data_IF_637565061380
#
_entry.id   IF_637565061380
#
_cell.length_a   1.000
_cell.length_b   1.000
_cell.length_c   1.000
_cell.angle_alpha   90.00
_cell.angle_beta   90.00
_cell.angle_gamma   90.00
#
_symmetry.space_group_name_H-M   'P 1'
#
loop_
_entity.id
_entity.type
_entity.pdbx_description
1 polymer ?
#
# COMPACT_ATOMS: atom_id res chain seq x y z
N UNK A 1 33.69 -17.68 2.83
CA UNK A 1 32.41 -16.90 3.07
C UNK A 1 31.64 -17.02 1.20
N UNK A 2 32.58 -17.53 0.59
CA UNK A 2 32.13 -17.53 -0.86
C UNK A 2 30.88 -18.90 -1.40
N UNK A 3 31.70 -19.76 -0.40
CA UNK A 3 31.20 -20.86 -0.93
C UNK A 3 29.59 -21.04 -0.89
N UNK A 4 28.83 -20.39 0.62
CA UNK A 4 27.61 -20.27 1.55
C UNK A 4 26.83 -19.25 0.66
N UNK A 5 27.80 -18.38 -0.69
CA UNK A 5 26.55 -17.03 -1.37
C UNK A 5 26.55 -18.02 -2.81
N UNK A 6 27.68 -19.15 -3.27
CA UNK A 6 27.07 -19.70 -4.69
C UNK A 6 26.24 -21.11 -4.15
N UNK A 7 26.35 -21.46 -3.29
CA UNK A 7 25.67 -22.96 -2.74
C UNK A 7 24.16 -22.11 -2.68
N UNK A 8 23.77 -20.86 -2.13
CA UNK A 8 22.45 -20.06 -1.90
C UNK A 8 21.88 -19.87 -3.56
N UNK A 9 23.04 -19.07 -4.41
CA UNK A 9 22.72 -18.75 -5.70
C UNK A 9 21.76 -19.72 -6.52
N UNK A 10 22.84 -21.33 -6.42
CA UNK A 10 22.47 -22.31 -7.01
C UNK A 10 21.26 -22.75 -6.83
N UNK A 11 20.85 -22.67 -5.42
CA UNK A 11 19.88 -23.89 -5.02
C UNK A 11 18.79 -22.98 -4.68
N UNK A 12 18.75 -21.37 -5.24
CA UNK A 12 17.42 -20.67 -4.68
C UNK A 12 17.73 -19.92 -5.91
N UNK A 13 16.37 -20.37 -6.66
CA UNK A 13 16.03 -19.96 -8.30
C UNK A 13 15.38 -17.87 -8.00
N UNK A 14 15.96 -17.12 -8.48
CA UNK A 14 16.26 -15.65 -8.70
C UNK A 14 14.82 -15.32 -9.52
N UNK A 15 13.68 -15.41 -8.77
CA UNK A 15 12.60 -14.75 -9.58
C UNK A 15 13.08 -13.58 -10.15
N UNK A 16 12.78 -13.57 -11.61
CA UNK A 16 12.26 -12.43 -12.37
C UNK A 16 11.16 -11.84 -12.33
N UNK A 17 10.48 -11.26 -11.47
CA UNK A 17 9.51 -10.53 -12.00
C UNK A 17 9.18 -9.91 -13.05
N UNK A 18 8.20 -10.28 -13.95
CA UNK A 18 8.34 -9.09 -15.47
C UNK A 18 7.98 -8.02 -14.81
N UNK A 19 7.23 -6.85 -15.46
CA UNK A 19 6.50 -5.76 -14.76
C UNK A 19 4.96 -5.90 -15.41
N UNK A 20 5.13 -6.66 -16.14
CA UNK A 20 3.50 -7.64 -16.38
C UNK A 20 3.25 -8.59 -15.81
N UNK A 21 4.38 -9.12 -15.01
CA UNK A 21 3.93 -10.35 -13.81
C UNK A 21 2.48 -10.05 -12.58
N UNK A 22 1.47 -10.88 -13.21
CA UNK A 22 0.71 -10.21 -12.13
C UNK A 22 0.75 -11.15 -10.68
N UNK A 23 0.94 -10.76 -9.82
CA UNK A 23 1.38 -11.06 -8.13
C UNK A 23 0.25 -12.25 -8.11
N UNK A 24 -0.99 -12.15 -8.48
CA UNK A 24 -2.03 -12.90 -8.36
C UNK A 24 -2.34 -14.06 -9.26
N UNK A 25 -0.94 -14.46 -10.02
CA UNK A 25 -1.09 -15.23 -10.80
C UNK A 25 -0.40 -16.10 -10.43
N UNK A 26 -1.34 -17.78 -10.58
CA UNK A 26 -0.56 -18.74 -10.15
C UNK A 26 -0.26 -19.50 -11.48
N UNK A 27 0.40 -21.19 -10.73
CA UNK A 27 0.82 -22.18 -11.88
C UNK A 27 -0.61 -22.78 -11.90
N UNK A 28 -1.28 -22.78 -11.03
CA UNK A 28 -2.40 -23.33 -11.76
C UNK A 28 -3.52 -22.64 -12.09
N UNK A 29 -3.68 -21.30 -12.55
CA UNK A 29 -4.00 -20.52 -13.35
C UNK A 29 -3.42 -20.76 -14.64
N UNK A 30 -2.47 -20.88 -14.76
CA UNK A 30 -1.91 -21.41 -16.01
C UNK A 30 -2.22 -22.59 -16.22
N UNK A 31 -2.52 -23.59 -15.74
CA UNK A 31 -2.71 -25.22 -15.75
C UNK A 31 -4.11 -24.81 -16.60
N UNK A 32 -4.98 -24.23 -15.77
CA UNK A 32 -6.54 -23.81 -16.64
C UNK A 32 -6.57 -22.69 -17.42
N UNK A 33 -6.18 -22.32 -17.87
CA UNK A 33 -5.42 -21.38 -19.24
C UNK A 33 -5.19 -21.93 -20.25
N UNK A 34 -4.62 -23.09 -20.22
CA UNK A 34 -3.97 -24.27 -21.03
C UNK A 34 -4.78 -25.38 -21.64
N UNK A 35 -5.92 -25.66 -20.32
CA UNK A 35 -6.82 -26.95 -20.84
C UNK A 35 -8.15 -25.70 -21.56
N UNK A 36 -8.75 -24.09 -20.62
CA UNK A 36 -9.57 -23.89 -21.46
C UNK A 36 -8.84 -23.13 -22.69
N UNK A 37 -7.72 -22.83 -23.54
CA UNK A 37 -7.27 -22.57 -24.28
C UNK A 37 -7.65 -23.84 -25.55
N UNK A 38 -6.53 -24.99 -25.22
CA UNK A 38 -7.22 -26.73 -25.89
C UNK A 38 -8.49 -26.49 -26.35
N UNK A 39 -9.61 -26.70 -25.15
CA UNK A 39 -10.60 -27.33 -25.95
C UNK A 39 -11.36 -25.88 -26.31
N UNK A 40 -11.27 -24.51 -26.41
CA UNK A 40 -11.56 -23.51 -27.08
C UNK A 40 -10.94 -23.72 -28.73
N UNK A 41 -10.10 -23.86 -28.89
CA UNK A 41 -9.08 -24.56 -29.96
C UNK A 41 -10.08 -25.64 -31.00
N UNK A 42 -10.05 -26.75 -29.91
CA UNK A 42 -10.45 -27.85 -30.63
C UNK A 42 -12.27 -27.59 -31.27
N UNK A 43 -13.15 -26.58 -30.37
CA UNK A 43 -14.46 -26.50 -30.60
C UNK A 43 -14.36 -25.65 -31.54
N UNK A 44 -13.55 -24.50 -31.64
CA UNK A 44 -13.29 -23.62 -33.11
C UNK A 44 -13.20 -24.13 -34.15
N UNK A 45 -12.37 -25.39 -34.13
CA UNK A 45 -11.32 -26.10 -35.58
C UNK A 45 -13.14 -26.65 -35.61
N UNK A 46 -13.28 -27.70 -35.13
CA UNK A 46 -14.77 -28.17 -35.35
C UNK A 46 -15.70 -27.73 -36.05
N UNK A 47 -16.37 -25.93 -35.33
CA UNK A 47 -16.84 -25.16 -35.98
C UNK A 47 -17.00 -24.94 -37.51
N UNK A 48 -15.00 -24.64 -37.88
CA UNK A 48 -14.53 -24.37 -39.22
C UNK A 48 -14.55 -25.27 -39.83
N UNK A 49 -14.82 -26.70 -39.64
CA UNK A 49 -15.09 -27.97 -40.25
C UNK A 49 -16.03 -27.98 -40.43
N UNK A 50 -17.44 -27.24 -39.98
CA UNK A 50 -18.68 -26.92 -40.58
C UNK A 50 -19.74 -28.29 -39.61
N UNK A 51 -18.57 -29.08 -38.86
CA UNK A 51 -19.38 -29.81 -37.97
C UNK A 51 -19.15 -29.10 -35.98
N UNK A 52 -20.60 -28.98 -35.80
CA UNK A 52 -21.07 -28.62 -34.69
C UNK A 52 -21.54 -29.69 -33.65
N UNK A 53 -20.19 -30.40 -32.89
CA UNK A 53 -20.07 -31.01 -32.17
C UNK A 53 -20.94 -30.92 -30.74
N UNK A 54 -21.71 -31.06 -29.97
CA UNK A 54 -22.40 -30.60 -28.63
C UNK A 54 -21.47 -30.27 -27.44
N UNK A 55 -21.24 -31.63 -27.05
CA UNK A 55 -20.39 -32.30 -26.09
C UNK A 55 -19.17 -31.02 -26.18
N UNK A 56 -18.17 -31.49 -27.24
CA UNK A 56 -17.26 -30.36 -27.43
C UNK A 56 -17.34 -29.31 -27.21
N UNK A 57 -18.49 -28.14 -27.49
CA UNK A 57 -18.84 -26.64 -27.44
C UNK A 57 -19.51 -26.70 -25.53
N UNK A 58 -20.11 -27.68 -24.75
CA UNK A 58 -20.32 -28.22 -23.51
C UNK A 58 -18.91 -28.28 -22.91
N UNK A 59 -17.95 -28.88 -23.30
CA UNK A 59 -16.83 -28.94 -22.32
C UNK A 59 -15.82 -27.61 -23.03
N UNK A 60 -16.09 -26.24 -23.46
CA UNK A 60 -15.47 -25.56 -23.63
C UNK A 60 -16.06 -24.45 -22.69
N UNK A 61 -17.35 -24.99 -22.68
CA UNK A 61 -18.26 -23.53 -21.99
C UNK A 61 -17.78 -24.18 -20.83
N UNK A 62 -18.25 -24.95 -20.27
CA UNK A 62 -17.69 -25.03 -18.77
C UNK A 62 -16.12 -25.02 -18.73
N UNK A 63 -15.23 -25.34 -19.22
CA UNK A 63 -13.97 -25.16 -18.92
C UNK A 63 -12.96 -23.61 -18.74
N UNK A 64 -14.19 -22.92 -20.25
CA UNK A 64 -14.02 -21.45 -20.18
C UNK A 64 -14.57 -20.56 -18.54
N UNK A 65 -15.93 -21.45 -17.86
CA UNK A 65 -16.38 -21.14 -16.62
C UNK A 65 -15.39 -21.51 -15.78
N UNK A 66 -14.86 -22.31 -15.11
CA UNK A 66 -13.66 -23.13 -14.48
C UNK A 66 -12.97 -21.60 -14.52
N UNK A 67 -12.21 -21.61 -15.55
CA UNK A 67 -10.76 -20.41 -15.62
C UNK A 67 -11.28 -19.18 -15.22
N UNK A 68 -12.31 -18.50 -15.67
CA UNK A 68 -12.99 -17.78 -15.55
C UNK A 68 -13.19 -17.18 -13.72
N UNK A 69 -13.86 -18.49 -13.44
CA UNK A 69 -14.30 -17.78 -12.06
C UNK A 69 -12.95 -18.55 -10.64
N UNK A 70 -12.22 -19.37 -11.53
CA UNK A 70 -10.88 -19.18 -10.89
C UNK A 70 -10.23 -17.83 -10.80
N UNK A 71 -10.19 -17.52 -12.12
CA UNK A 71 -9.65 -15.76 -12.03
C UNK A 71 -9.86 -15.16 -11.01
N UNK A 72 -11.50 -14.96 -11.25
CA UNK A 72 -12.26 -14.21 -9.77
C UNK A 72 -11.96 -14.59 -8.38
N UNK A 73 -12.02 -15.63 -8.00
CA UNK A 73 -11.68 -16.56 -7.03
C UNK A 73 -10.13 -16.29 -6.66
N UNK A 74 -9.20 -16.08 -7.40
CA UNK A 74 -7.54 -15.82 -7.00
C UNK A 74 -7.52 -14.24 -7.03
N UNK A 75 -8.49 -13.57 -7.39
CA UNK A 75 -8.13 -12.17 -7.41
C UNK A 75 -8.47 -11.19 -5.79
N UNK A 76 -9.70 -12.56 -5.72
CA UNK A 76 -10.59 -11.62 -4.51
C UNK A 76 -9.95 -12.63 -3.18
N UNK A 77 -9.22 -13.84 -3.30
CA UNK A 77 -8.24 -14.04 -2.32
C UNK A 77 -6.87 -13.22 -2.02
N UNK A 78 -6.17 -12.94 -3.13
CA UNK A 78 -5.06 -12.33 -3.15
C UNK A 78 -5.28 -10.60 -2.29
N UNK A 79 -6.39 -10.26 -3.00
CA UNK A 79 -6.97 -8.95 -2.39
C UNK A 79 -7.18 -8.85 -0.93
N UNK A 80 -7.78 -9.94 -0.59
CA UNK A 80 -8.41 -10.19 0.79
C UNK A 80 -6.82 -10.62 2.12
N UNK A 81 -5.83 -11.38 0.97
CA UNK A 81 -4.48 -11.45 1.96
C UNK A 81 -4.05 -10.27 2.05
N UNK A 82 -3.34 -9.71 0.70
CA UNK A 82 -2.91 -8.33 0.64
C UNK A 82 -3.68 -7.07 2.10
N UNK A 83 -4.99 -7.22 1.92
CA UNK A 83 -5.73 -6.08 2.91
C UNK A 83 -5.35 -6.69 4.35
N UNK A 84 -4.90 -8.33 5.04
CA UNK A 84 -5.12 -8.90 6.36
C UNK A 84 -3.40 -8.39 6.75
N UNK A 85 -2.79 -7.95 5.92
CA UNK A 85 -0.94 -7.03 6.51
C UNK A 85 -1.56 -5.72 6.92
N UNK A 86 -1.41 -5.10 8.14
CA UNK A 86 -1.73 -3.68 8.41
C UNK A 86 -0.75 -2.85 8.09
N UNK A 87 0.77 -3.43 7.41
CA UNK A 87 1.40 -2.34 6.35
C UNK A 87 0.74 -2.05 5.33
N UNK A 88 0.02 -2.89 4.76
CA UNK A 88 -0.73 -2.53 3.16
C UNK A 88 -1.57 -1.76 3.19
N UNK A 89 -2.43 -1.47 4.31
CA UNK A 89 -3.59 -0.51 4.32
C UNK A 89 -3.58 0.53 3.60
N UNK A 90 -1.96 1.37 4.05
CA UNK A 90 -1.82 2.76 3.79
C UNK A 90 -1.60 2.54 1.98
N UNK A 91 -0.85 1.17 1.74
CA UNK A 91 -0.89 1.09 0.12
C UNK A 91 -2.02 1.10 -0.31
N UNK A 92 -3.17 0.32 -0.23
CA UNK A 92 -4.46 -0.46 -0.28
C UNK A 92 -5.12 0.90 -0.95
N UNK A 93 -5.19 1.64 0.47
CA UNK A 93 -6.00 2.60 -0.32
C UNK A 93 -5.19 3.82 -1.29
N UNK A 94 -4.02 4.41 -1.81
CA UNK A 94 -3.70 4.73 -2.74
C UNK A 94 -4.18 4.08 -4.52
N UNK A 95 -4.42 2.59 -4.24
CA UNK A 95 -4.83 1.91 -4.96
C UNK A 95 -6.60 2.05 -5.39
N UNK A 96 -7.19 2.63 -4.53
CA UNK A 96 -8.60 3.10 -3.83
C UNK A 96 -8.69 4.34 -4.44
N UNK A 97 -7.83 5.16 -4.39
CA UNK A 97 -8.30 6.68 -4.78
C UNK A 97 -7.86 6.81 -6.09
N UNK A 98 -8.76 6.57 -7.68
CA UNK A 98 -8.96 6.96 -8.79
C UNK A 98 -9.88 8.13 -8.68
N UNK A 99 -9.71 9.38 -7.59
CA UNK A 99 -10.67 10.16 -7.91
C UNK A 99 -10.32 11.35 -7.22
N UNK A 100 -9.80 12.76 -7.42
CA UNK A 100 -9.14 13.51 -6.37
C UNK A 100 -9.90 14.17 -5.55
N UNK A 101 -11.28 13.46 -5.13
CA UNK A 101 -12.03 14.08 -3.79
C UNK A 101 -12.05 12.71 -3.21
N UNK A 102 -11.52 13.13 -1.69
CA UNK A 102 -12.20 12.63 -0.28
C UNK A 102 -11.10 11.55 0.70
N UNK A 103 -12.11 12.13 1.74
CA UNK A 103 -11.46 11.09 3.02
C UNK A 103 -9.90 11.82 4.04
N UNK A 104 -8.90 11.87 3.79
CA UNK A 104 -7.66 11.67 4.24
C UNK A 104 -6.74 13.22 4.16
N UNK A 105 -7.90 13.81 3.95
CA UNK A 105 -7.74 15.36 3.50
C UNK A 105 -8.76 16.29 4.30
N UNK A 106 -9.93 15.80 4.45
CA UNK A 106 -10.71 16.38 5.13
C UNK A 106 -10.89 16.29 6.88
N UNK A 107 -10.29 16.86 7.44
CA UNK A 107 -10.64 17.52 9.06
C UNK A 107 -12.06 17.16 9.19
N UNK A 108 -12.33 16.07 9.60
CA UNK A 108 -13.59 15.52 10.23
C UNK A 108 -14.20 16.96 11.29
N UNK A 109 -15.65 17.60 11.09
CA UNK A 109 -16.27 18.88 11.46
C UNK A 109 -15.51 18.95 12.82
N UNK A 110 -14.99 19.79 13.49
CA UNK A 110 -14.76 20.43 14.91
C UNK A 110 -15.77 21.08 15.85
N UNK A 111 -16.35 20.98 16.69
CA UNK A 111 -16.83 21.89 17.99
C UNK A 111 -16.31 23.30 18.07
N UNK A 112 -16.76 23.87 17.76
CA UNK A 112 -16.40 25.29 18.55
C UNK A 112 -16.91 25.52 19.53
N UNK A 113 -15.93 26.60 20.81
CA UNK A 113 -16.40 27.01 21.91
C UNK A 113 -17.96 26.86 22.41
N UNK A 114 -18.66 27.81 20.84
CA UNK A 114 -20.11 28.15 21.04
C UNK A 114 -21.34 26.79 20.55
N UNK A 115 -20.46 25.78 20.65
CA UNK A 115 -21.44 24.21 20.50
C UNK A 115 -21.95 24.38 18.70
N UNK A 116 -21.60 25.25 18.02
CA UNK A 116 -21.52 25.35 16.81
C UNK A 116 -20.49 24.19 16.00
N UNK A 117 -21.07 23.74 15.16
CA UNK A 117 -19.86 22.69 14.26
C UNK A 117 -19.36 23.39 12.69
N UNK A 118 -17.86 23.11 12.81
CA UNK A 118 -17.37 23.98 11.92
C UNK A 118 -17.95 23.08 10.22
N UNK A 119 -17.76 24.09 9.63
CA UNK A 119 -18.46 23.70 8.15
C UNK A 119 -17.29 23.95 7.09
N UNK A 120 -16.61 24.35 7.15
CA UNK A 120 -15.40 24.62 6.03
C UNK A 120 -13.87 24.05 6.97
N UNK A 121 -12.73 23.89 5.76
CA UNK A 121 -11.49 24.03 6.50
C UNK A 121 -10.51 25.06 6.76
N UNK A 122 -10.65 25.96 5.93
CA UNK A 122 -10.58 27.32 7.15
C UNK A 122 -10.59 27.67 8.01
N UNK A 123 -12.04 27.56 8.38
CA UNK A 123 -12.79 27.48 9.88
C UNK A 123 -12.02 26.33 11.10
N UNK A 124 -11.64 25.17 10.76
CA UNK A 124 -10.92 24.43 11.21
C UNK A 124 -9.72 24.93 11.57
N UNK A 125 -9.30 24.81 11.04
CA UNK A 125 -7.76 25.95 10.62
C UNK A 125 -7.61 26.67 12.30
N UNK A 126 -8.59 28.14 11.95
CA UNK A 126 -8.73 29.02 12.73
C UNK A 126 -9.06 28.52 14.72
N UNK A 127 -10.04 27.88 14.56
CA UNK A 127 -10.37 27.09 15.85
C UNK A 127 -9.17 26.04 16.36
N UNK A 128 -8.36 25.30 15.78
CA UNK A 128 -7.53 24.51 16.15
C UNK A 128 -6.09 25.77 15.76
N UNK A 129 -5.93 27.00 15.73
CA UNK A 129 -4.88 27.96 16.26
C UNK A 129 -5.44 28.83 17.56
N UNK A 130 -6.78 28.78 17.39
CA UNK A 130 -7.37 29.40 18.31
C UNK A 130 -7.27 28.34 20.00
N UNK A 131 -7.31 27.38 19.77
CA UNK A 131 -7.15 26.51 20.83
C UNK A 131 -6.60 26.24 21.57
N UNK A 132 -5.14 25.63 20.78
CA UNK A 132 -3.43 25.94 20.66
C UNK A 132 -3.05 26.63 20.96
N UNK A 133 -3.34 27.84 20.75
CA UNK A 133 -2.43 29.24 21.42
C UNK A 133 -3.54 29.76 21.33
N UNK A 134 -4.12 30.11 23.29
CA UNK A 134 -4.98 30.70 23.79
C UNK A 134 -4.55 32.39 23.56
N UNK A 135 -4.92 33.46 23.67
CA UNK A 135 -4.53 34.21 23.96
C UNK A 135 -3.51 34.78 25.44
N UNK A 136 -2.44 34.94 25.43
CA UNK A 136 -1.34 35.74 26.74
C UNK A 136 -2.94 36.00 27.92
N UNK A 137 -2.54 35.58 28.83
CA UNK A 137 -4.00 36.55 30.29
C UNK A 137 -3.50 37.37 30.15
N UNK A 138 -4.37 38.64 30.34
CA UNK A 138 -4.44 40.27 31.05
C UNK A 138 -3.18 40.21 32.27
N UNK A 139 -2.95 39.34 32.84
CA UNK A 139 -2.11 39.20 33.63
C UNK A 139 -1.14 37.99 34.13
N UNK A 140 0.10 38.57 33.79
CA UNK A 140 1.44 37.77 33.84
C UNK A 140 2.00 37.84 34.90
N UNK A 141 1.60 37.02 36.10
CA UNK A 141 2.28 37.29 37.61
C UNK A 141 3.75 37.12 36.86
N UNK A 142 4.44 37.31 37.89
CA UNK A 142 5.86 37.02 37.89
C UNK A 142 5.77 35.29 38.12
N UNK A 143 6.66 34.50 37.67
CA UNK A 143 6.45 33.38 37.86
C UNK A 143 7.04 32.70 38.91
N UNK A 144 8.15 33.60 40.24
CA UNK A 144 8.39 33.33 41.66
C UNK A 144 10.05 32.52 40.82
N UNK A 145 10.47 32.69 41.85
CA UNK A 145 11.81 31.66 41.69
C UNK A 145 11.72 29.68 41.11
N UNK A 146 11.83 29.73 39.57
CA UNK A 146 11.40 28.60 38.93
C UNK A 146 13.24 27.75 39.71
N UNK A 147 12.73 26.44 40.09
CA UNK A 147 13.82 25.77 40.04
C UNK A 147 14.20 25.92 38.75
N UNK A 148 15.94 26.27 38.77
CA UNK A 148 16.36 25.53 37.29
C UNK A 148 17.38 24.95 37.15
N UNK A 149 16.75 24.47 36.03
CA UNK A 149 17.58 23.15 35.17
C UNK A 149 18.98 23.83 35.30
N UNK A 150 20.09 22.71 36.10
CA UNK A 150 21.15 22.53 35.97
C UNK A 150 21.57 22.88 34.25
N UNK A 151 22.60 23.59 34.32
CA UNK A 151 22.97 23.76 32.46
C UNK A 151 23.23 22.32 31.99
N UNK A 152 22.53 22.30 31.08
CA UNK A 152 22.59 20.55 30.32
C UNK A 152 24.27 21.49 29.69
N UNK A 153 25.16 20.48 30.03
CA UNK A 153 26.41 20.07 29.90
C UNK A 153 26.42 20.09 28.74
N UNK A 154 27.09 20.96 27.82
CA UNK A 154 27.27 21.18 26.05
C UNK A 154 28.51 21.29 25.88
N UNK A 155 28.64 19.97 26.23
CA UNK A 155 30.45 19.17 25.75
C UNK A 155 31.13 20.43 24.01
N UNK A 156 32.23 20.98 24.01
CA UNK A 156 32.74 21.71 23.00
C UNK A 156 32.94 20.78 22.09
N UNK A 157 32.44 20.88 20.65
CA UNK A 157 32.16 20.25 19.78
C UNK A 157 33.94 20.59 18.86
N UNK A 158 34.58 19.27 19.13
CA UNK A 158 35.67 19.09 17.92
C UNK A 158 35.48 19.07 16.89
N UNK A 159 36.61 19.50 16.23
CA UNK A 159 36.51 20.03 14.36
C UNK A 159 36.72 18.32 14.08
N UNK A 160 37.34 17.98 14.90
CA UNK A 160 37.76 16.22 14.53
C UNK A 160 36.18 15.44 14.40
N UNK A 161 35.37 16.04 15.08
CA UNK A 161 33.89 15.49 15.72
C UNK A 161 32.84 15.54 13.96
N UNK A 162 33.50 16.57 13.86
CA UNK A 162 32.69 17.59 12.55
C UNK A 162 33.26 17.03 10.95
N UNK A 163 34.31 16.69 11.26
CA UNK A 163 35.09 16.18 9.95
C UNK A 163 34.63 14.50 9.82
N UNK A 164 34.59 13.94 10.75
CA UNK A 164 34.15 12.20 11.20
C UNK A 164 32.49 12.68 10.64
N UNK A 165 31.33 13.20 11.23
CA UNK A 165 30.22 13.49 10.79
C UNK A 165 29.78 13.53 9.28
N UNK A 166 30.88 14.37 8.68
CA UNK A 166 30.62 15.12 7.26
C UNK A 166 30.60 14.10 6.32
N UNK A 167 32.26 13.25 6.79
CA UNK A 167 32.41 12.00 5.87
C UNK A 167 31.66 10.82 6.23
N UNK A 168 30.87 10.74 7.07
CA UNK A 168 29.95 9.82 7.54
C UNK A 168 28.53 9.67 6.93
N UNK A 169 27.89 11.31 6.23
CA UNK A 169 27.40 11.62 5.72
C UNK A 169 27.07 11.57 4.06
N UNK A 170 28.68 11.14 4.14
CA UNK A 170 29.02 11.47 2.37
C UNK A 170 28.87 10.00 1.66
N UNK A 171 29.12 9.08 2.08
CA UNK A 171 29.15 7.43 2.03
C UNK A 171 27.57 7.21 1.96
#
# INVERSE_FOLDING_TARGET
MCAVSEAVRALTPKAKPSPHAKRWWTADLTQLREIYTHWRNRARSERRAGRKVPQLEDIATSAAKQYHDAIRKQKKKHWNEFLADNDNIWKATKYLKSGEDIAFGKVPQLLKADGTVTTDHEEQAEELLTKFFPPLPDNIDDEGTRPQRAPVEMPTITIEEVERQLLATKS
#
